data_IF_399115657752
#
_entry.id   IF_399115657752
#
_cell.length_a   1.000
_cell.length_b   1.000
_cell.length_c   1.000
_cell.angle_alpha   90.00
_cell.angle_beta   90.00
_cell.angle_gamma   90.00
#
_symmetry.space_group_name_H-M   'P 1'
#
loop_
_entity.id
_entity.type
_entity.pdbx_description
1 polymer ?
#
# COMPACT_ATOMS: atom_id res chain seq x y z
N UNK A 1 -8.21 38.56 -5.37
CA UNK A 1 -9.07 38.64 -6.52
C UNK A 1 -9.25 37.14 -7.22
N UNK A 2 -10.10 36.09 -7.58
CA UNK A 2 -10.72 35.36 -7.60
C UNK A 2 -11.35 35.21 -8.83
N UNK A 3 -10.36 34.97 -10.48
CA UNK A 3 -11.04 34.34 -11.66
C UNK A 3 -11.81 33.15 -11.58
N UNK A 4 -13.39 33.16 -12.20
CA UNK A 4 -13.73 32.29 -12.54
C UNK A 4 -13.65 31.50 -14.03
N UNK A 5 -13.35 30.34 -14.37
CA UNK A 5 -13.08 29.86 -15.64
C UNK A 5 -13.62 28.95 -15.64
N UNK A 6 -14.63 28.59 -17.07
CA UNK A 6 -16.11 27.76 -16.94
C UNK A 6 -15.75 26.82 -18.58
N UNK A 7 -15.98 25.83 -17.94
CA UNK A 7 -15.71 25.26 -19.83
C UNK A 7 -17.22 25.34 -20.51
N UNK A 8 -16.78 25.02 -21.78
CA UNK A 8 -18.46 24.62 -22.60
C UNK A 8 -19.41 23.59 -21.88
N UNK A 9 -20.57 24.16 -22.12
CA UNK A 9 -21.17 23.05 -22.17
C UNK A 9 -21.07 21.67 -23.01
N UNK A 10 -21.19 20.91 -22.43
CA UNK A 10 -21.26 19.51 -23.15
C UNK A 10 -19.79 19.14 -23.53
N UNK A 11 -18.87 19.89 -23.53
CA UNK A 11 -17.35 19.80 -23.52
C UNK A 11 -16.28 18.72 -22.01
N UNK A 12 -16.75 17.96 -21.45
CA UNK A 12 -15.71 17.42 -20.40
C UNK A 12 -14.86 17.80 -20.81
N UNK A 13 -13.81 17.18 -21.97
CA UNK A 13 -12.80 16.99 -22.34
C UNK A 13 -12.07 18.71 -22.07
N UNK A 14 -12.42 19.54 -21.67
CA UNK A 14 -11.57 21.00 -21.40
C UNK A 14 -11.16 20.85 -19.82
N UNK A 15 -11.80 20.11 -19.51
CA UNK A 15 -11.44 19.54 -18.35
C UNK A 15 -11.23 18.35 -17.76
N UNK A 16 -10.68 17.89 -18.41
CA UNK A 16 -10.23 16.36 -18.52
C UNK A 16 -9.69 15.70 -17.16
N UNK A 17 -8.96 16.07 -16.87
CA UNK A 17 -7.69 15.79 -15.60
C UNK A 17 -8.61 15.73 -14.65
N UNK A 18 -9.30 16.78 -14.47
CA UNK A 18 -10.48 16.76 -12.70
C UNK A 18 -11.52 15.77 -13.33
N UNK A 19 -11.99 15.50 -14.22
CA UNK A 19 -12.94 14.64 -14.47
C UNK A 19 -12.56 13.07 -14.40
N UNK A 20 -11.19 12.82 -14.96
CA UNK A 20 -10.70 11.64 -14.78
C UNK A 20 -10.27 11.34 -12.86
N UNK A 21 -10.05 12.27 -12.19
CA UNK A 21 -10.07 12.34 -11.05
C UNK A 21 -10.84 12.31 -9.88
N UNK A 22 -12.29 12.98 -10.48
CA UNK A 22 -13.62 12.56 -10.39
C UNK A 22 -14.23 11.40 -10.28
N UNK A 23 -14.23 10.91 -11.63
CA UNK A 23 -14.44 9.54 -11.78
C UNK A 23 -14.15 8.61 -11.07
N UNK A 24 -12.75 8.89 -10.38
CA UNK A 24 -11.42 7.71 -9.85
C UNK A 24 -12.36 7.97 -8.24
N UNK A 25 -12.62 9.19 -7.68
CA UNK A 25 -13.14 9.30 -6.55
C UNK A 25 -14.43 8.64 -6.26
N UNK A 26 -15.41 8.90 -7.60
CA UNK A 26 -16.68 8.21 -7.62
C UNK A 26 -16.83 6.82 -7.58
N UNK A 27 -15.72 5.84 -8.45
CA UNK A 27 -15.93 4.63 -8.48
C UNK A 27 -15.27 4.01 -6.67
N UNK A 28 -14.69 4.89 -6.37
CA UNK A 28 -14.20 4.26 -5.06
C UNK A 28 -15.59 4.69 -3.66
N UNK A 29 -15.81 5.74 -3.70
CA UNK A 29 -17.28 6.27 -3.20
C UNK A 29 -18.25 5.12 -3.28
N UNK A 30 -18.55 5.06 -4.46
CA UNK A 30 -19.55 4.39 -4.76
C UNK A 30 -19.66 2.39 -4.45
N UNK A 31 -18.12 2.25 -4.40
CA UNK A 31 -18.12 0.90 -4.00
C UNK A 31 -18.69 0.79 -2.17
N UNK A 32 -17.95 1.94 -1.35
CA UNK A 32 -18.31 1.60 -0.37
C UNK A 32 -19.63 2.14 0.48
N UNK A 33 -20.32 2.97 -0.68
CA UNK A 33 -22.10 3.07 -0.33
C UNK A 33 -22.46 2.09 -0.55
N UNK A 34 -22.25 1.18 -1.87
CA UNK A 34 -22.46 -0.30 -2.06
C UNK A 34 -23.09 -1.15 -0.75
N UNK A 35 -21.29 -1.22 -0.26
CA UNK A 35 -20.73 -2.26 0.68
C UNK A 35 -22.19 -1.81 2.38
N UNK A 36 -22.03 -0.67 2.53
CA UNK A 36 -22.30 0.17 3.75
C UNK A 36 -23.24 1.65 3.57
N UNK A 37 -24.12 1.27 2.98
CA UNK A 37 -24.98 2.59 2.73
C UNK A 37 -25.72 3.64 3.75
N UNK A 38 -25.58 3.38 5.02
CA UNK A 38 -26.30 4.05 6.15
C UNK A 38 -25.01 4.70 6.75
N UNK A 39 -24.19 4.39 6.98
CA UNK A 39 -22.55 4.96 7.28
C UNK A 39 -21.93 5.58 5.51
N UNK A 40 -22.22 5.64 5.36
CA UNK A 40 -21.48 6.31 3.67
C UNK A 40 -20.67 7.57 3.76
N UNK A 41 -21.60 8.44 4.90
CA UNK A 41 -20.96 9.62 5.25
C UNK A 41 -19.80 9.85 5.99
N UNK A 42 -20.09 9.01 7.11
CA UNK A 42 -19.07 8.54 8.28
C UNK A 42 -17.42 8.07 8.14
N UNK A 43 -17.29 7.64 6.68
CA UNK A 43 -16.69 6.46 5.63
C UNK A 43 -16.03 7.43 4.60
N UNK A 44 -16.72 8.92 4.30
CA UNK A 44 -16.07 9.66 2.85
C UNK A 44 -14.71 10.25 3.43
N UNK A 45 -14.28 10.32 4.68
CA UNK A 45 -13.34 11.00 4.72
C UNK A 45 -11.96 9.54 4.96
N UNK A 46 -12.94 8.24 4.95
CA UNK A 46 -11.58 7.13 4.94
C UNK A 46 -11.34 6.55 3.48
N UNK A 47 -12.44 6.71 2.75
CA UNK A 47 -12.20 6.78 1.17
C UNK A 47 -11.26 7.49 0.39
N UNK A 48 -11.70 9.05 0.48
CA UNK A 48 -10.88 10.39 1.25
C UNK A 48 -9.69 10.09 0.97
N UNK A 49 -9.34 9.55 2.28
CA UNK A 49 -7.39 9.39 2.95
C UNK A 49 -7.20 8.03 1.88
N UNK A 50 -8.19 7.33 1.74
CA UNK A 50 -7.50 5.63 0.61
C UNK A 50 -7.26 6.54 -0.74
N UNK A 51 -7.96 7.35 -1.36
CA UNK A 51 -7.37 8.27 -2.13
C UNK A 51 -6.02 8.74 -2.57
N UNK A 52 -6.25 9.51 -1.61
CA UNK A 52 -4.55 10.27 -1.19
C UNK A 52 -3.32 9.66 -1.01
N UNK A 53 -3.39 8.59 0.09
CA UNK A 53 -2.45 7.54 0.07
C UNK A 53 -2.15 6.70 -1.25
N UNK A 54 -2.99 5.83 -1.80
CA UNK A 54 -2.72 5.02 -2.83
C UNK A 54 -1.61 5.85 -4.34
N UNK A 55 -1.28 4.74 -4.59
CA UNK A 55 -0.04 5.31 -5.67
C UNK A 55 -0.81 5.51 -7.01
N UNK A 56 -0.46 6.33 -7.65
CA UNK A 56 -0.99 6.47 -9.05
C UNK A 56 -0.31 6.57 -10.20
N UNK A 57 -0.54 5.17 -10.76
CA UNK A 57 0.59 5.38 -12.12
C UNK A 57 0.94 5.88 -12.82
N UNK A 58 -0.26 6.81 -13.43
CA UNK A 58 -0.19 7.97 -13.94
C UNK A 58 0.17 9.04 -13.53
N UNK A 59 0.84 9.34 -12.29
CA UNK A 59 1.03 10.18 -11.63
C UNK A 59 2.75 9.70 -10.97
N UNK A 60 2.98 8.62 -10.92
CA UNK A 60 4.13 7.88 -10.64
C UNK A 60 4.37 8.02 -9.19
N UNK A 61 3.04 8.50 -8.36
CA UNK A 61 3.35 9.18 -6.77
C UNK A 61 2.19 9.12 -6.07
N UNK A 62 1.68 9.59 -4.60
CA UNK A 62 0.42 9.15 -4.17
C UNK A 62 -0.07 10.95 -4.26
N UNK A 63 -0.85 11.03 -4.53
CA UNK A 63 -1.85 12.49 -4.68
C UNK A 63 -1.28 13.49 -3.48
N UNK A 64 -1.04 12.54 -2.47
CA UNK A 64 -0.87 13.31 -0.94
C UNK A 64 0.84 13.55 -1.23
N UNK A 65 1.71 12.91 -1.72
CA UNK A 65 2.84 13.29 -2.09
C UNK A 65 3.31 14.61 -2.67
N UNK A 66 2.22 14.33 -4.19
CA UNK A 66 1.91 15.79 -4.89
C UNK A 66 1.92 17.06 -4.13
N UNK A 67 0.93 17.14 -3.25
CA UNK A 67 0.42 18.17 -2.65
C UNK A 67 1.71 18.67 -1.40
N UNK A 68 2.22 17.58 -0.91
CA UNK A 68 3.10 18.22 0.39
C UNK A 68 3.76 18.23 0.05
N UNK A 69 4.96 16.85 -0.79
CA UNK A 69 6.41 16.56 -1.33
C UNK A 69 6.49 15.40 0.11
N UNK A 70 6.05 14.91 0.43
CA UNK A 70 5.52 13.64 1.33
C UNK A 70 4.95 12.41 1.17
N UNK A 71 5.20 11.69 1.10
CA UNK A 71 4.26 10.39 1.42
C UNK A 71 3.78 10.17 2.98
N UNK A 72 2.43 9.69 2.91
CA UNK A 72 1.68 9.62 4.46
C UNK A 72 2.36 8.58 4.95
N UNK A 73 2.54 8.16 6.75
CA UNK A 73 2.52 7.69 7.38
C UNK A 73 1.22 6.64 7.60
N UNK A 74 1.23 5.68 7.11
CA UNK A 74 -0.11 4.80 6.98
C UNK A 74 -0.52 4.05 8.07
N UNK A 75 -1.54 3.88 8.84
CA UNK A 75 -1.91 3.20 10.08
C UNK A 75 -1.20 1.94 10.35
N UNK A 76 -1.03 0.97 9.36
CA UNK A 76 -0.09 0.05 9.25
C UNK A 76 0.99 0.18 9.70
N UNK A 77 2.04 1.30 9.03
CA UNK A 77 3.44 1.74 9.67
C UNK A 77 3.26 1.79 10.54
N UNK A 78 2.48 2.49 11.15
CA UNK A 78 2.49 2.73 13.30
C UNK A 78 2.22 1.72 14.09
N UNK A 79 1.23 0.73 13.57
CA UNK A 79 0.88 -0.58 14.28
C UNK A 79 2.31 -1.46 13.70
N UNK A 80 3.11 -1.69 13.12
CA UNK A 80 3.72 -2.34 12.78
C UNK A 80 5.04 -1.28 12.50
N UNK A 81 5.65 -1.15 13.22
CA UNK A 81 6.70 -0.06 13.50
C UNK A 81 7.65 0.18 12.21
N UNK A 82 7.14 0.68 10.62
CA UNK A 82 8.21 0.85 9.80
C UNK A 82 9.77 1.65 9.97
N UNK A 83 10.09 1.17 9.09
CA UNK A 83 11.43 2.42 9.06
C UNK A 83 11.13 3.95 9.19
N UNK A 84 10.38 3.90 8.55
CA UNK A 84 9.95 5.55 8.10
C UNK A 84 9.70 5.87 9.94
N UNK A 85 8.80 5.34 10.48
CA UNK A 85 8.57 5.25 12.20
C UNK A 85 9.78 5.37 12.95
N UNK A 86 10.87 4.13 12.75
CA UNK A 86 11.83 3.97 13.39
C UNK A 86 12.30 5.00 13.67
N UNK A 87 12.67 5.71 12.64
CA UNK A 87 13.70 7.06 12.12
C UNK A 87 12.98 7.86 12.83
N UNK A 88 11.83 8.15 13.01
CA UNK A 88 11.42 10.00 13.40
C UNK A 88 11.43 9.49 14.82
N UNK A 89 10.79 7.96 15.28
CA UNK A 89 11.17 8.01 16.81
C UNK A 89 12.60 7.84 17.79
N UNK A 90 13.80 7.47 16.56
CA UNK A 90 14.58 7.01 17.42
C UNK A 90 15.51 8.17 18.00
N UNK A 91 15.88 7.64 19.28
CA UNK A 91 17.78 9.04 19.26
C UNK A 91 18.54 8.23 19.06
N UNK A 92 19.21 6.98 18.53
CA UNK A 92 20.08 6.48 17.84
C UNK A 92 20.62 6.92 16.50
N UNK A 93 21.44 6.23 16.22
CA UNK A 93 21.65 6.77 15.02
C UNK A 93 21.24 6.18 13.87
N UNK A 94 21.20 6.41 12.83
CA UNK A 94 19.91 6.43 11.63
C UNK A 94 20.61 5.15 10.97
N UNK A 95 22.18 4.80 11.27
CA UNK A 95 22.73 4.00 10.48
C UNK A 95 22.71 2.15 11.48
N UNK A 96 22.44 3.03 12.73
CA UNK A 96 22.01 1.78 14.23
C UNK A 96 20.41 0.87 13.54
N UNK A 97 19.36 2.14 12.96
CA UNK A 97 18.56 2.08 12.94
C UNK A 97 18.13 1.13 11.97
N UNK A 98 18.61 1.24 10.69
CA UNK A 98 18.39 0.82 9.29
C UNK A 98 19.32 -0.93 9.46
N UNK A 99 20.17 -0.40 10.52
CA UNK A 99 20.93 -1.95 10.44
C UNK A 99 19.91 -3.05 11.06
N UNK A 100 19.55 -2.74 12.67
CA UNK A 100 18.40 -2.87 13.30
C UNK A 100 17.91 -3.74 12.40
N UNK A 101 16.70 -2.27 11.61
CA UNK A 101 15.79 -3.18 10.55
C UNK A 101 15.93 -4.19 9.73
N UNK A 102 16.75 -4.44 8.99
CA UNK A 102 17.53 -4.98 8.32
C UNK A 102 17.60 -6.44 8.67
N UNK A 103 18.10 -6.25 9.97
CA UNK A 103 18.23 -7.65 10.62
C UNK A 103 17.27 -8.53 11.35
N UNK A 104 16.01 -7.62 11.53
CA UNK A 104 14.46 -7.88 11.61
C UNK A 104 14.15 -8.98 10.18
N UNK A 105 14.50 -8.08 9.14
CA UNK A 105 13.87 -8.70 8.17
C UNK A 105 14.49 -9.80 7.51
N UNK A 106 15.53 -10.12 7.81
CA UNK A 106 16.79 -11.38 7.84
C UNK A 106 16.30 -12.08 7.98
N UNK A 107 15.82 -11.81 9.73
CA UNK A 107 15.45 -13.03 10.13
C UNK A 107 13.83 -13.64 10.22
N UNK A 108 13.18 -12.74 9.37
CA UNK A 108 11.49 -12.66 8.83
C UNK A 108 12.10 -13.65 7.97
N UNK A 109 12.83 -13.41 6.86
CA UNK A 109 13.10 -14.10 5.32
C UNK A 109 13.07 -15.69 5.58
N UNK A 110 14.37 -15.83 7.15
CA UNK A 110 14.84 -17.24 7.65
C UNK A 110 13.66 -17.60 8.25
N UNK A 111 13.19 -17.12 9.21
CA UNK A 111 12.01 -17.87 9.14
C UNK A 111 11.32 -18.67 8.66
N UNK A 112 10.98 -17.64 7.22
CA UNK A 112 9.70 -18.50 6.11
C UNK A 112 10.48 -19.28 5.18
N UNK A 113 11.74 -19.62 5.46
CA UNK A 113 12.60 -20.52 4.42
C UNK A 113 12.48 -21.59 4.83
N UNK A 114 13.04 -21.81 6.34
CA UNK A 114 12.96 -23.33 7.40
C UNK A 114 11.66 -23.47 6.85
N UNK A 115 10.14 -23.64 7.20
CA UNK A 115 9.29 -24.62 6.60
C UNK A 115 9.38 -24.99 5.13
N UNK A 116 9.90 -24.16 4.37
CA UNK A 116 10.12 -24.62 2.84
C UNK A 116 10.77 -25.72 2.39
N UNK A 117 11.76 -25.31 2.86
CA UNK A 117 13.13 -26.51 3.07
C UNK A 117 12.79 -27.70 3.81
N UNK A 118 11.70 -27.71 5.36
CA UNK A 118 11.33 -29.27 6.04
C UNK A 118 10.61 -29.65 4.78
N UNK A 119 9.36 -28.85 4.17
CA UNK A 119 8.67 -29.60 2.83
C UNK A 119 9.41 -30.33 1.69
N UNK A 120 10.25 -29.39 1.43
CA UNK A 120 11.42 -30.13 -0.18
C UNK A 120 11.89 -31.32 0.84
N UNK A 121 12.51 -31.27 1.70
CA UNK A 121 13.66 -32.15 1.85
C UNK A 121 12.29 -33.54 2.46
N UNK A 122 11.13 -33.50 2.96
CA UNK A 122 10.59 -34.34 3.22
C UNK A 122 10.03 -35.39 1.84
N UNK A 123 9.80 -34.59 0.97
CA UNK A 123 9.11 -34.68 -0.62
C UNK A 123 10.37 -35.33 -0.97
N UNK A 124 11.67 -35.15 -1.07
CA UNK A 124 12.43 -35.77 -1.47
C UNK A 124 13.13 -37.46 -0.60
N UNK A 125 12.46 -37.17 0.70
CA UNK A 125 12.82 -38.60 1.11
C UNK A 125 11.63 -39.67 0.44
N UNK A 126 10.74 -39.28 0.88
CA UNK A 126 9.53 -40.14 -0.04
C UNK A 126 9.71 -40.75 -1.16
N UNK A 127 10.39 -39.85 -2.04
CA UNK A 127 11.16 -40.12 -3.03
C UNK A 127 12.33 -40.90 -3.03
N UNK A 128 12.70 -41.01 -2.66
CA UNK A 128 14.01 -41.70 -2.25
C UNK A 128 13.73 -43.39 -2.18
N UNK A 129 12.40 -43.12 -0.79
CA UNK A 129 12.27 -44.64 -0.43
C UNK A 129 11.31 -45.09 -1.45
N UNK A 130 10.16 -44.11 -2.49
CA UNK A 130 9.95 -45.14 -3.26
C UNK A 130 10.39 -45.95 -4.52
N UNK A 131 11.50 -44.57 -4.59
CA UNK A 131 12.63 -45.60 -5.77
C UNK A 131 13.14 -46.60 -5.29
N UNK A 132 13.69 -46.68 -4.10
CA UNK A 132 14.11 -47.74 -3.37
C UNK A 132 13.46 -49.19 -2.89
N UNK A 133 12.13 -49.25 -3.12
CA UNK A 133 11.00 -50.14 -3.17
C UNK A 133 10.97 -50.89 -4.69
N UNK A 134 11.23 -50.15 -5.94
CA UNK A 134 10.98 -50.47 -7.43
C UNK A 134 12.35 -51.07 -7.52
N UNK A 135 13.69 -51.42 -6.54
CA UNK A 135 14.59 -51.62 -7.00
C UNK A 135 14.70 -53.29 -6.69
#
# INVERSE_FOLDING_TARGET
>A
NIRHRYSTTYYPQCNGLVEKTNGSLCKIISKHVKKHPKESKEHLNIDLWAYHTSYKASLGVTPLHLVYGKEALLPIEVEIPSLHVMLKESTESEEDVIQKSLTDLQHLSMKKELPVEHYINHAEKRREEFNKQLE
#
